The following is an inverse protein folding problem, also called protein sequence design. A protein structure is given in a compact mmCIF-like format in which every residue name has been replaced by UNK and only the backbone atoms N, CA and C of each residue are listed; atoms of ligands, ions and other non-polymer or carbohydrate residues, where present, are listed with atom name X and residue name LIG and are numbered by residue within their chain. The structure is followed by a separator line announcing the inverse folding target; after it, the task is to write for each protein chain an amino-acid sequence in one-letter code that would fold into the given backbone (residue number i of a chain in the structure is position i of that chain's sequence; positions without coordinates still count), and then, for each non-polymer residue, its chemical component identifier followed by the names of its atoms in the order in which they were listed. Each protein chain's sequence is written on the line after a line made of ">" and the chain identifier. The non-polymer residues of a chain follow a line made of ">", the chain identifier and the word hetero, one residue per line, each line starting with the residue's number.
data_IF_717566131412
#
_entry.id   IF_717566131412
#
_cell.length_a   1.000
_cell.length_b   1.000
_cell.length_c   1.000
_cell.angle_alpha   90.00
_cell.angle_beta   90.00
_cell.angle_gamma   90.00
#
_symmetry.space_group_name_H-M   'P 1'
#
loop_
_entity.id
_entity.type
_entity.pdbx_description
1 polymer ?
#
# COMPACT_ATOMS: atom_id res chain seq x y z
N UNK A 1 15.87 12.89 -14.86
CA UNK A 1 15.19 12.50 -13.51
C UNK A 1 16.31 11.71 -12.97
N UNK A 2 16.17 11.96 -11.91
CA UNK A 2 17.53 10.84 -10.93
C UNK A 2 16.67 9.93 -10.67
N UNK A 3 17.22 8.60 -10.65
CA UNK A 3 17.19 7.55 -10.18
C UNK A 3 16.31 7.26 -8.98
N UNK A 4 16.63 8.22 -8.10
CA UNK A 4 15.85 8.49 -7.03
C UNK A 4 14.46 8.57 -7.22
N UNK A 5 14.53 9.73 -8.23
CA UNK A 5 12.65 10.50 -8.50
C UNK A 5 12.16 9.37 -9.09
N UNK A 6 12.87 8.94 -10.18
CA UNK A 6 11.67 7.56 -10.44
C UNK A 6 11.73 6.36 -9.76
N UNK A 7 12.11 5.75 -8.53
CA UNK A 7 12.28 4.86 -7.95
C UNK A 7 10.81 5.30 -6.99
N UNK A 8 10.25 6.69 -6.50
CA UNK A 8 9.71 7.21 -5.87
C UNK A 8 8.45 6.92 -6.48
N UNK A 9 8.20 7.31 -8.05
CA UNK A 9 6.75 7.71 -8.64
C UNK A 9 6.18 6.03 -9.18
N UNK A 10 7.62 4.90 -9.12
CA UNK A 10 7.20 3.81 -9.23
C UNK A 10 6.68 2.96 -8.25
N UNK A 11 7.24 2.96 -7.18
CA UNK A 11 6.45 2.36 -6.23
C UNK A 11 5.35 3.61 -5.35
N UNK A 12 5.23 4.35 -5.62
CA UNK A 12 3.79 4.76 -5.43
C UNK A 12 2.82 4.31 -6.34
N UNK A 13 3.23 4.31 -7.39
CA UNK A 13 1.90 3.53 -8.54
C UNK A 13 2.16 2.00 -7.94
N UNK A 14 3.11 1.36 -7.91
CA UNK A 14 2.66 0.40 -6.98
C UNK A 14 1.75 0.22 -6.09
N UNK A 15 1.61 0.76 -5.28
CA UNK A 15 0.78 1.40 -3.69
C UNK A 15 -0.68 1.81 -4.39
N UNK A 16 -0.89 2.17 -5.71
CA UNK A 16 -2.00 2.83 -5.82
C UNK A 16 -2.40 1.10 -6.70
N UNK A 17 -1.70 1.10 -7.69
CA UNK A 17 -2.59 -0.08 -8.31
C UNK A 17 -2.71 -1.59 -7.38
N UNK A 18 -1.88 -1.77 -6.19
CA UNK A 18 -2.24 -2.34 -5.57
C UNK A 18 -3.72 -2.65 -4.29
N UNK A 19 -3.25 -1.03 -3.82
CA UNK A 19 -4.53 -0.50 -3.03
C UNK A 19 -5.85 -0.40 -3.92
N UNK A 20 -5.72 -0.04 -5.00
CA UNK A 20 -7.19 -0.04 -6.09
C UNK A 20 -7.45 -1.48 -6.18
N UNK A 21 -6.83 -2.56 -6.79
CA UNK A 21 -6.77 -3.77 -7.70
C UNK A 21 -7.81 -4.83 -6.38
N UNK A 22 -6.87 -4.75 -5.19
CA UNK A 22 -7.52 -5.32 -4.00
C UNK A 22 -8.78 -4.86 -3.21
N UNK A 23 -8.69 -3.61 -3.52
CA UNK A 23 -10.47 -3.04 -3.09
C UNK A 23 -11.02 -2.99 -4.01
N UNK A 24 -11.15 -3.41 -5.23
CA UNK A 24 -11.90 -4.27 -6.13
C UNK A 24 -12.56 -5.44 -6.19
N UNK A 25 -10.99 -6.03 -5.84
CA UNK A 25 -11.49 -7.27 -5.89
C UNK A 25 -12.06 -8.15 -4.23
N UNK A 26 -11.31 -7.76 -3.35
CA UNK A 26 -12.49 -8.06 -2.24
C UNK A 26 -13.14 -7.45 -1.84
N UNK A 27 -13.75 -5.89 -2.37
CA UNK A 27 -15.09 -5.70 -2.13
C UNK A 27 -16.02 -6.80 -2.92
N UNK A 28 -15.56 -6.99 -4.63
CA UNK A 28 -16.93 -8.20 -4.85
C UNK A 28 -16.68 -9.34 -4.28
N UNK A 29 -15.88 -9.59 -3.79
CA UNK A 29 -15.39 -11.21 -2.66
C UNK A 29 -16.58 -10.85 -1.67
N UNK A 30 -16.59 -9.92 -0.76
CA UNK A 30 -17.46 -9.79 0.29
C UNK A 30 -18.90 -9.37 -0.23
N UNK A 31 -19.14 -8.83 -1.51
CA UNK A 31 -20.32 -9.00 -1.62
C UNK A 31 -21.20 -10.42 -1.86
N UNK A 32 -20.15 -11.33 -2.79
CA UNK A 32 -20.72 -12.60 -2.96
C UNK A 32 -20.55 -13.57 -1.76
N UNK A 33 -20.11 -13.10 -0.43
CA UNK A 33 -19.57 -14.37 0.13
C UNK A 33 -20.76 -14.40 1.77
N UNK A 34 -21.34 -12.29 1.66
CA UNK A 34 -22.44 -11.98 2.87
C UNK A 34 -23.42 -12.26 2.65
N UNK A 35 -23.72 -13.56 3.53
CA UNK A 35 -25.05 -14.60 3.84
C UNK A 35 -25.98 -13.58 4.09
N UNK A 36 -26.20 -12.78 5.00
CA UNK A 36 -27.05 -12.06 5.47
C UNK A 36 -27.80 -11.32 4.14
N UNK A 37 -28.63 -11.89 4.01
CA UNK A 37 -29.76 -11.13 2.76
C UNK A 37 -30.93 -10.13 3.64
N UNK A 38 -30.67 -9.50 4.14
CA UNK A 38 -32.09 -8.11 4.76
C UNK A 38 -32.76 -8.00 3.20
N UNK A 39 -33.95 -7.54 3.74
CA UNK A 39 -35.09 -6.95 2.31
C UNK A 39 -33.72 -5.79 1.50
N UNK A 40 -33.64 -6.06 0.39
CA UNK A 40 -32.83 -5.48 -0.60
C UNK A 40 -31.26 -5.41 -0.90
N UNK A 41 -31.01 -6.51 0.05
CA UNK A 41 -29.55 -6.41 0.04
C UNK A 41 -28.64 -5.41 0.35
N UNK A 42 -29.22 -4.87 1.62
CA UNK A 42 -28.47 -3.60 2.01
C UNK A 42 -26.70 -4.03 2.63
N UNK A 43 -27.02 -5.08 3.85
CA UNK A 43 -25.93 -5.52 4.23
C UNK A 43 -24.76 -6.02 3.29
N UNK A 44 -24.99 -6.70 2.32
CA UNK A 44 -24.25 -7.24 1.13
C UNK A 44 -23.21 -5.79 0.25
N UNK A 45 -24.00 -4.57 0.06
CA UNK A 45 -23.70 -3.36 -0.45
C UNK A 45 -22.74 -2.85 1.08
N UNK A 46 -23.05 -2.57 2.03
CA UNK A 46 -22.64 -1.73 2.92
C UNK A 46 -20.83 -2.64 3.32
N UNK A 47 -21.16 -3.57 3.52
CA UNK A 47 -19.58 -4.78 3.95
C UNK A 47 -18.93 -5.05 2.61
N UNK A 48 -19.20 -4.60 1.54
CA UNK A 48 -18.48 -4.49 -0.18
C UNK A 48 -17.67 -3.47 0.28
N UNK A 49 -18.71 -2.30 0.44
CA UNK A 49 -17.96 -0.46 0.35
C UNK A 49 -17.16 -0.58 1.22
N UNK A 50 -17.22 -0.72 2.32
CA UNK A 50 -16.64 -1.14 3.92
C UNK A 50 -14.96 -1.23 3.62
N UNK A 51 -15.59 -2.44 2.74
CA UNK A 51 -14.26 -3.36 2.56
C UNK A 51 -13.11 -2.74 1.90
N UNK A 52 -13.52 -2.29 0.80
CA UNK A 52 -13.19 -1.19 -0.28
C UNK A 52 -12.55 -0.25 -0.04
N UNK A 53 -13.18 0.71 1.01
CA UNK A 53 -12.73 1.99 2.19
C UNK A 53 -11.67 1.19 2.59
N UNK A 54 -11.65 0.62 3.26
CA UNK A 54 -10.76 0.02 4.42
C UNK A 54 -9.41 -0.52 4.14
N UNK A 55 -9.84 -1.29 2.90
CA UNK A 55 -8.50 -1.86 1.77
C UNK A 55 -7.75 -0.87 1.14
N UNK A 56 -8.59 0.49 0.71
CA UNK A 56 -7.39 1.74 0.42
C UNK A 56 -7.24 2.64 1.66
N UNK A 57 -7.75 2.42 2.77
CA UNK A 57 -7.03 3.08 3.58
C UNK A 57 -5.90 2.32 4.59
N UNK A 58 -6.14 0.83 4.57
CA UNK A 58 -4.68 0.27 4.55
C UNK A 58 -3.48 0.16 3.50
N UNK A 59 -3.81 0.23 2.21
CA UNK A 59 -2.96 0.57 1.44
C UNK A 59 -1.83 1.24 1.37
N UNK A 60 -3.23 2.88 2.05
CA UNK A 60 -2.90 4.42 2.16
C UNK A 60 -1.86 4.34 3.13
N UNK A 61 -1.97 3.63 4.45
CA UNK A 61 -0.96 3.26 5.79
C UNK A 61 0.26 2.91 4.96
N UNK A 62 0.22 1.94 4.30
CA UNK A 62 1.33 0.91 4.35
C UNK A 62 2.51 1.66 3.12
N UNK A 63 1.54 2.77 2.21
CA UNK A 63 2.58 3.75 1.40
C UNK A 63 3.32 4.93 2.38
N UNK A 64 2.55 4.83 3.14
CA UNK A 64 3.16 6.44 3.99
C UNK A 64 4.54 5.13 5.23
N UNK A 65 4.06 4.56 5.41
CA UNK A 65 5.08 4.09 6.14
C UNK A 65 6.22 3.69 5.11
N UNK A 66 6.00 3.64 3.91
CA UNK A 66 7.22 3.19 2.74
C UNK A 66 8.07 4.06 2.22
N UNK A 67 7.07 5.23 2.39
CA UNK A 67 7.48 7.06 1.40
C UNK A 67 8.48 7.46 2.56
N UNK A 68 7.89 7.31 3.50
CA UNK A 68 8.75 7.99 5.02
C UNK A 68 10.30 7.32 4.87
N UNK A 69 10.37 6.22 5.12
CA UNK A 69 11.72 5.48 4.64
C UNK A 69 12.55 5.69 3.40
N UNK A 70 11.66 5.79 2.42
CA UNK A 70 12.10 6.25 0.91
C UNK A 70 13.18 7.61 0.66
N UNK A 71 12.24 8.35 1.11
CA UNK A 71 12.42 10.07 1.64
C UNK A 71 13.82 10.02 2.68
N UNK A 72 13.68 9.26 3.49
CA UNK A 72 14.27 9.13 4.51
C UNK A 72 16.21 8.82 3.58
N UNK A 73 16.01 8.12 2.94
CA UNK A 73 16.97 7.68 2.24
C UNK A 73 17.68 8.75 0.90
N UNK A 74 16.72 9.54 0.38
CA UNK A 74 16.72 9.88 -0.72
C UNK A 74 18.00 10.95 -0.77
N UNK A 75 18.50 11.83 0.41
CA UNK A 75 19.63 12.31 1.15
C UNK A 75 20.14 11.95 2.33
N UNK A 76 20.62 11.02 2.40
CA UNK A 76 21.78 10.77 3.39
C UNK A 76 22.78 11.92 3.91
N UNK A 77 22.74 12.28 5.47
CA UNK A 77 23.15 13.04 5.36
C UNK A 77 24.97 12.55 6.77
N UNK A 78 24.67 11.40 7.04
CA UNK A 78 25.21 9.96 7.35
C UNK A 78 25.37 8.77 6.85
N UNK A 79 26.31 8.71 6.44
CA UNK A 79 27.10 7.79 5.44
C UNK A 79 27.40 6.21 6.30
N UNK A 80 27.37 5.11 6.14
CA UNK A 80 27.85 4.16 6.75
C UNK A 80 29.19 4.08 7.09
N UNK A 81 29.98 3.81 8.14
CA UNK A 81 31.48 3.77 8.16
C UNK A 81 32.06 2.21 7.86
N UNK A 82 32.95 1.85 6.77
CA UNK A 82 33.27 0.80 6.49
C UNK A 82 34.45 0.44 7.34
N UNK A 83 34.91 -0.64 8.23
CA UNK A 83 36.17 -0.86 8.82
C UNK A 83 36.79 -1.35 7.78
N UNK A 84 37.47 -1.19 7.19
CA UNK A 84 38.32 -1.97 6.20
C UNK A 84 39.10 -3.18 7.01
N UNK A 85 38.61 -4.22 7.48
CA UNK A 85 39.22 -5.31 7.94
C UNK A 85 40.69 -5.35 7.25
N UNK A 86 42.02 -5.16 7.56
CA UNK A 86 42.94 -4.98 7.36
C UNK A 86 43.59 -6.97 7.35
N UNK A 87 42.93 -7.59 6.49
CA UNK A 87 43.81 -8.81 6.35
C UNK A 87 45.14 -8.79 6.57
N UNK A 88 45.40 -9.59 8.23
CA UNK A 88 46.62 -9.93 8.78
C UNK A 88 47.63 -10.58 7.49
#
# INVERSE_FOLDING_TARGET
>A
MSAKHNGLWVGSLIFAVLGLGFGVLLSIYVYFRTKDKTENGKYQKENAVLTFFMTLFGAFCMWGMWICVYMHQMNPLILPFVETQIPE
#
